data_IF_055476290169
#
_entry.id   IF_055476290169
#
_cell.length_a   1.000
_cell.length_b   1.000
_cell.length_c   1.000
_cell.angle_alpha   90.00
_cell.angle_beta   90.00
_cell.angle_gamma   90.00
#
_symmetry.space_group_name_H-M   'P 1'
#
loop_
_entity.id
_entity.type
_entity.pdbx_description
1 polymer ?
#
# COMPACT_ATOMS: atom_id res chain seq x y z
N UNK A 1 33.57 -11.18 -34.64
CA UNK A 1 32.12 -11.70 -35.20
C UNK A 1 32.41 -13.76 -34.45
N UNK A 2 31.42 -13.88 -33.95
CA UNK A 2 30.84 -14.96 -33.90
C UNK A 2 28.95 -14.60 -34.18
N UNK A 3 28.36 -15.28 -35.15
CA UNK A 3 27.17 -16.02 -35.51
C UNK A 3 26.25 -16.18 -35.02
N UNK A 4 24.96 -16.03 -35.45
CA UNK A 4 24.00 -16.90 -35.81
C UNK A 4 23.25 -17.50 -34.25
N UNK A 5 22.06 -17.03 -34.03
CA UNK A 5 20.94 -18.12 -33.19
C UNK A 5 19.88 -17.57 -33.86
N UNK A 6 19.11 -18.39 -34.67
CA UNK A 6 18.29 -18.26 -35.31
C UNK A 6 16.93 -19.23 -34.88
N UNK A 7 15.63 -18.76 -34.69
CA UNK A 7 14.49 -19.56 -34.60
C UNK A 7 13.99 -20.42 -33.36
N UNK A 8 12.67 -20.60 -32.75
CA UNK A 8 11.71 -20.95 -33.45
C UNK A 8 10.64 -20.09 -31.77
N UNK A 9 9.50 -19.95 -32.42
CA UNK A 9 8.42 -19.31 -31.63
C UNK A 9 7.15 -20.22 -32.33
N UNK A 10 6.32 -21.10 -32.05
CA UNK A 10 5.32 -22.11 -32.94
C UNK A 10 3.80 -21.26 -32.47
N UNK A 11 3.54 -21.32 -33.09
CA UNK A 11 2.44 -20.73 -33.69
C UNK A 11 1.11 -21.00 -33.33
N UNK A 12 0.18 -19.90 -33.69
CA UNK A 12 -1.65 -19.57 -32.90
C UNK A 12 -2.39 -20.50 -33.41
N UNK A 13 -2.73 -21.24 -32.37
CA UNK A 13 -4.58 -22.00 -33.06
C UNK A 13 -5.51 -20.94 -33.27
N UNK A 14 -5.76 -21.13 -34.53
CA UNK A 14 -7.12 -20.74 -34.82
C UNK A 14 -8.37 -21.19 -34.90
N UNK A 15 -9.42 -20.96 -34.02
CA UNK A 15 -10.66 -22.04 -33.82
C UNK A 15 -11.46 -21.24 -34.37
N UNK A 16 -12.01 -21.90 -35.82
CA UNK A 16 -13.43 -21.42 -35.98
C UNK A 16 -14.59 -21.96 -35.04
N UNK A 17 -15.43 -21.54 -34.27
CA UNK A 17 -16.13 -21.82 -33.73
C UNK A 17 -17.67 -21.66 -33.66
N UNK A 18 -18.38 -22.56 -34.63
CA UNK A 18 -20.11 -22.20 -35.22
C UNK A 18 -21.42 -21.61 -34.39
N UNK A 19 -21.58 -21.24 -34.76
CA UNK A 19 -23.30 -20.34 -34.21
C UNK A 19 -24.22 -21.80 -33.81
N UNK A 20 -25.03 -21.60 -32.55
CA UNK A 20 -25.49 -22.30 -31.84
C UNK A 20 -26.78 -21.12 -31.29
N UNK A 21 -27.78 -21.08 -32.09
CA UNK A 21 -28.93 -20.17 -31.06
C UNK A 21 -29.58 -20.95 -30.42
N UNK A 22 -29.94 -20.51 -29.01
CA UNK A 22 -30.68 -21.06 -28.15
C UNK A 22 -31.36 -19.65 -27.64
N UNK A 23 -32.64 -19.92 -27.84
CA UNK A 23 -34.26 -19.02 -27.57
C UNK A 23 -33.89 -18.32 -25.73
N UNK A 24 -34.24 -17.40 -25.96
CA UNK A 24 -35.38 -16.58 -24.72
C UNK A 24 -35.07 -17.19 -23.42
N UNK A 25 -34.60 -16.89 -22.54
CA UNK A 25 -35.40 -16.26 -21.20
C UNK A 25 -35.03 -15.03 -20.40
N UNK A 26 -36.21 -14.03 -20.36
CA UNK A 26 -36.23 -13.43 -18.87
C UNK A 26 -34.95 -11.85 -18.75
N UNK A 27 -35.35 -11.17 -19.41
CA UNK A 27 -35.10 -9.76 -19.04
C UNK A 27 -35.76 -9.63 -17.83
N UNK A 28 -35.04 -9.87 -16.84
CA UNK A 28 -35.48 -9.61 -15.77
C UNK A 28 -34.88 -8.09 -15.40
N UNK A 29 -35.30 -7.26 -15.46
CA UNK A 29 -35.07 -5.36 -15.07
C UNK A 29 -34.58 -5.45 -13.59
N UNK A 30 -33.22 -5.75 -13.28
CA UNK A 30 -32.73 -5.54 -12.25
C UNK A 30 -32.18 -3.80 -12.00
N UNK A 31 -33.05 -3.43 -11.49
CA UNK A 31 -32.42 -1.93 -11.11
C UNK A 31 -30.73 -1.24 -10.54
N UNK A 32 -30.69 -2.36 -9.76
CA UNK A 32 -29.26 -2.33 -9.25
C UNK A 32 -28.24 -3.52 -10.17
N UNK A 33 -27.19 -2.64 -11.11
CA UNK A 33 -26.24 -3.51 -12.26
C UNK A 33 -25.69 -3.73 -10.58
N UNK A 34 -24.44 -5.25 -11.58
CA UNK A 34 -23.18 -5.44 -10.50
C UNK A 34 -22.44 -4.13 -10.02
N UNK A 35 -22.72 -3.95 -8.33
CA UNK A 35 -21.83 -2.56 -8.07
C UNK A 35 -20.26 -3.03 -8.53
N UNK A 36 -19.91 -2.34 -8.48
CA UNK A 36 -18.07 -2.81 -8.55
C UNK A 36 -17.90 -2.71 -7.03
N UNK A 37 -17.48 -3.98 -6.57
CA UNK A 37 -16.99 -3.97 -4.86
C UNK A 37 -15.62 -3.04 -4.95
N UNK A 38 -15.18 -2.33 -3.87
CA UNK A 38 -13.96 -1.99 -4.11
C UNK A 38 -12.87 -2.93 -4.09
N UNK A 39 -12.45 -3.68 -5.08
CA UNK A 39 -11.49 -4.63 -4.58
C UNK A 39 -10.45 -4.11 -5.34
N UNK A 40 -9.25 -2.98 -5.03
CA UNK A 40 -8.08 -2.58 -5.41
C UNK A 40 -7.82 -1.34 -4.26
N UNK A 41 -7.64 -1.70 -2.73
CA UNK A 41 -6.53 -1.34 -2.12
C UNK A 41 -5.69 -2.43 -2.47
N UNK A 42 -4.68 -2.16 -3.20
CA UNK A 42 -3.59 -2.58 -3.24
C UNK A 42 -2.91 -3.12 -2.05
N UNK A 43 -2.70 -4.37 -1.29
CA UNK A 43 -2.06 -4.93 -0.40
C UNK A 43 -0.64 -3.81 -0.79
N UNK A 44 -0.68 -2.67 -0.03
CA UNK A 44 0.29 -2.31 0.26
C UNK A 44 1.41 -3.82 0.60
N UNK A 45 2.39 -3.22 0.05
CA UNK A 45 3.65 -4.42 0.10
C UNK A 45 3.87 -4.58 1.58
N UNK A 46 2.82 -6.01 1.96
CA UNK A 46 3.54 -6.32 3.38
C UNK A 46 4.94 -6.65 3.62
N UNK A 47 5.80 -5.82 3.58
CA UNK A 47 7.30 -5.86 3.92
C UNK A 47 6.81 -6.02 5.47
N UNK A 48 7.76 -6.86 6.24
CA UNK A 48 7.61 -6.77 7.61
C UNK A 48 8.43 -5.58 8.54
N UNK A 49 7.47 -4.46 8.24
CA UNK A 49 8.27 -3.38 9.20
C UNK A 49 7.24 -2.89 10.06
N UNK A 50 7.84 -2.99 11.51
CA UNK A 50 7.48 -2.76 13.10
C UNK A 50 6.22 -1.61 12.75
N UNK A 51 5.70 -1.47 13.90
CA UNK A 51 5.01 -0.30 14.15
C UNK A 51 6.05 0.65 13.78
N UNK A 52 5.98 2.29 12.95
CA UNK A 52 6.58 3.15 13.64
C UNK A 52 5.73 4.84 13.49
N UNK A 53 6.77 5.40 14.28
CA UNK A 53 6.09 6.46 14.13
C UNK A 53 6.27 7.49 12.88
N UNK A 54 4.88 7.93 12.85
CA UNK A 54 4.49 8.79 11.29
C UNK A 54 4.33 10.42 12.23
N UNK A 55 5.79 10.86 11.78
CA UNK A 55 5.75 12.82 12.02
C UNK A 55 5.60 12.96 10.95
N UNK A 56 4.25 14.22 11.21
CA UNK A 56 4.00 15.06 10.46
C UNK A 56 4.49 16.72 10.15
N UNK A 57 5.24 16.80 8.72
CA UNK A 57 5.89 18.02 9.26
C UNK A 57 5.01 19.09 8.07
N UNK A 58 5.28 20.64 8.37
CA UNK A 58 5.45 21.56 7.43
C UNK A 58 6.24 21.75 6.76
N UNK A 59 6.28 22.02 5.72
CA UNK A 59 7.85 22.43 4.73
C UNK A 59 7.58 23.83 4.34
N UNK A 60 8.93 24.87 4.87
CA UNK A 60 8.86 26.08 4.71
C UNK A 60 9.72 26.19 3.43
N UNK A 61 8.77 26.38 2.25
CA UNK A 61 8.82 26.48 0.66
C UNK A 61 10.40 27.41 0.56
N UNK A 62 10.32 28.35 1.45
CA UNK A 62 11.59 29.73 1.57
C UNK A 62 12.90 29.25 1.83
N UNK A 63 13.03 28.33 2.82
CA UNK A 63 13.93 27.71 3.43
C UNK A 63 14.04 26.25 3.36
N UNK A 64 13.69 25.45 2.73
CA UNK A 64 13.50 24.11 2.44
C UNK A 64 13.31 23.25 4.22
N UNK A 65 13.05 24.06 5.14
CA UNK A 65 13.10 23.31 6.25
C UNK A 65 12.02 22.77 6.50
N UNK A 66 11.75 21.57 7.60
CA UNK A 66 10.81 21.50 7.84
C UNK A 66 10.41 21.24 9.10
N UNK A 67 9.54 21.87 10.03
CA UNK A 67 8.86 21.85 10.98
C UNK A 67 8.38 20.61 11.32
N UNK A 68 8.43 19.82 12.48
CA UNK A 68 7.11 19.04 13.16
C UNK A 68 5.57 19.58 13.18
N UNK A 69 4.81 18.96 13.45
CA UNK A 69 3.54 19.38 13.86
C UNK A 69 2.70 18.63 14.71
N UNK A 70 2.18 17.66 14.17
CA UNK A 70 1.64 16.10 14.69
C UNK A 70 3.02 14.91 14.29
N UNK A 71 2.02 14.03 15.36
CA UNK A 71 2.75 12.27 15.07
C UNK A 71 1.52 11.81 15.16
N UNK A 72 1.57 10.48 14.25
CA UNK A 72 0.73 9.27 14.55
C UNK A 72 1.88 8.02 14.23
N UNK A 73 1.25 6.91 15.18
CA UNK A 73 1.87 5.61 14.67
C UNK A 73 0.97 4.84 13.73
N UNK A 74 1.70 4.27 12.76
CA UNK A 74 0.93 3.56 12.03
C UNK A 74 1.42 2.01 12.26
N UNK A 75 0.41 1.74 12.77
CA UNK A 75 0.31 -0.24 12.75
C UNK A 75 0.92 -0.78 11.24
N UNK A 76 1.41 -1.83 11.57
CA UNK A 76 2.12 -3.05 10.67
C UNK A 76 1.03 -4.31 10.58
N UNK A 77 0.11 -4.19 11.26
CA UNK A 77 -0.74 -5.55 11.25
C UNK A 77 -0.01 -6.79 11.37
N UNK A 78 0.76 -7.05 12.32
CA UNK A 78 2.10 -8.19 12.62
C UNK A 78 1.59 -8.34 13.94
N UNK A 79 1.27 -9.66 14.49
CA UNK A 79 0.58 -10.05 15.50
C UNK A 79 2.54 -10.34 16.08
N UNK A 80 2.86 -10.40 15.73
CA UNK A 80 5.09 -11.08 16.54
C UNK A 80 5.03 -9.15 17.12
N UNK A 81 4.49 -8.38 16.45
CA UNK A 81 4.76 -6.67 16.77
C UNK A 81 4.23 -6.37 18.13
N UNK A 82 4.83 -6.21 18.95
CA UNK A 82 3.97 -5.61 20.74
C UNK A 82 2.94 -4.76 20.35
N UNK A 83 3.72 -3.61 19.45
CA UNK A 83 2.41 -2.62 19.15
C UNK A 83 1.83 -2.47 18.30
N UNK A 84 1.12 -3.93 17.59
CA UNK A 84 0.39 -4.24 16.57
C UNK A 84 -1.18 -4.20 17.33
N UNK A 85 -2.20 -3.41 16.90
CA UNK A 85 -3.40 -3.65 16.93
C UNK A 85 -3.67 -5.46 17.14
N UNK A 86 -3.25 -5.92 16.39
CA UNK A 86 -3.35 -7.72 15.75
C UNK A 86 -2.39 -8.37 17.09
N UNK A 87 -1.95 -7.58 17.80
CA UNK A 87 -1.03 -8.92 18.75
C UNK A 87 -1.58 -9.00 20.21
N UNK A 88 -1.82 -9.93 20.17
CA UNK A 88 -2.50 -10.66 21.63
C UNK A 88 -2.46 -9.89 23.08
N UNK A 89 -2.75 -9.86 23.80
CA UNK A 89 -2.83 -9.46 24.71
C UNK A 89 -2.08 -9.94 26.09
N UNK A 90 -2.23 -11.05 25.86
CA UNK A 90 -1.56 -12.21 26.93
C UNK A 90 -0.77 -13.23 26.14
N UNK A 91 0.36 -12.44 25.48
CA UNK A 91 1.46 -13.34 25.18
C UNK A 91 2.62 -14.30 25.53
N UNK A 92 2.21 -15.14 25.86
CA UNK A 92 2.92 -15.97 27.19
C UNK A 92 4.77 -16.23 26.28
N UNK A 93 5.01 -15.48 25.44
CA UNK A 93 6.64 -15.08 25.05
C UNK A 93 7.03 -14.04 24.43
N UNK A 94 6.20 -13.02 24.76
CA UNK A 94 6.38 -11.23 24.04
C UNK A 94 7.99 -11.07 23.90
N UNK A 95 9.22 -11.09 25.03
CA UNK A 95 9.90 -10.50 25.45
C UNK A 95 10.99 -11.24 24.16
N UNK A 96 10.60 -12.63 24.28
CA UNK A 96 11.48 -13.56 23.13
C UNK A 96 10.99 -13.83 21.71
N UNK A 97 10.15 -13.66 21.50
CA UNK A 97 9.56 -14.28 20.51
C UNK A 97 8.81 -12.83 19.12
N UNK A 98 8.80 -11.74 19.90
CA UNK A 98 7.81 -10.70 19.60
C UNK A 98 9.24 -9.29 19.40
N UNK A 99 8.68 -8.73 18.54
CA UNK A 99 9.43 -7.26 18.02
C UNK A 99 9.04 -6.50 19.35
N UNK A 100 9.97 -5.65 20.43
CA UNK A 100 9.85 -4.93 21.24
C UNK A 100 9.82 -4.06 21.32
N UNK A 101 10.21 -3.39 19.37
CA UNK A 101 10.33 -1.76 19.63
C UNK A 101 9.94 -1.51 18.45
N UNK A 102 9.72 -0.47 17.87
CA UNK A 102 9.35 0.51 16.90
C UNK A 102 10.18 0.62 16.30
N UNK A 103 9.56 0.61 14.55
CA UNK A 103 10.73 1.12 13.95
C UNK A 103 10.89 2.56 13.42
N UNK A 104 12.37 2.81 12.92
CA UNK A 104 12.60 4.28 12.64
C UNK A 104 10.83 5.25 12.49
N UNK A 105 11.31 6.66 12.90
CA UNK A 105 10.10 7.60 12.86
C UNK A 105 10.36 8.21 11.70
N UNK A 106 9.23 8.15 10.56
CA UNK A 106 9.20 8.63 9.26
C UNK A 106 8.66 10.09 8.94
N UNK A 107 9.34 10.79 8.36
CA UNK A 107 9.00 12.33 8.42
C UNK A 107 7.86 12.25 6.92
N UNK A 108 6.54 12.57 7.04
CA UNK A 108 6.07 13.02 5.77
C UNK A 108 5.92 14.55 5.75
N UNK A 109 5.83 15.42 4.97
CA UNK A 109 5.37 16.40 4.87
C UNK A 109 3.97 16.21 4.32
N UNK A 110 2.91 17.08 5.41
CA UNK A 110 1.11 16.96 5.24
C UNK A 110 1.31 18.57 4.69
N UNK A 111 1.64 19.74 4.91
CA UNK A 111 1.84 21.24 4.42
C UNK A 111 2.86 21.79 3.81
N UNK A 112 2.83 22.67 3.09
CA UNK A 112 4.05 23.59 2.92
C UNK A 112 3.28 24.99 2.67
N UNK A 113 4.22 25.63 3.59
CA UNK A 113 3.83 26.91 4.06
C UNK A 113 4.80 27.90 3.39
N UNK A 114 4.66 28.97 2.54
CA UNK A 114 5.24 29.92 2.21
C UNK A 114 5.70 31.76 2.98
N UNK A 115 6.22 30.51 3.95
CA UNK A 115 7.17 31.32 5.12
C UNK A 115 8.53 31.11 5.09
N UNK A 116 9.79 31.75 5.75
CA UNK A 116 10.75 31.05 6.53
C UNK A 116 10.52 30.00 7.52
N UNK A 117 11.24 29.35 8.68
CA UNK A 117 11.50 29.24 9.57
C UNK A 117 11.09 30.06 10.40
N UNK A 118 10.94 29.27 11.77
CA UNK A 118 11.87 30.37 13.17
C UNK A 118 13.40 30.78 13.01
N UNK A 119 14.05 29.66 12.65
CA UNK A 119 15.18 29.63 13.10
C UNK A 119 16.09 30.60 11.22
N UNK A 120 15.40 30.44 10.44
CA UNK A 120 15.79 31.76 9.39
C UNK A 120 14.82 32.91 9.09
N UNK A 121 14.13 33.30 10.15
CA UNK A 121 13.18 33.99 10.23
C UNK A 121 14.10 35.52 11.16
N UNK A 122 14.79 34.21 11.85
CA UNK A 122 15.68 35.44 12.58
C UNK A 122 17.00 36.22 11.91
#
# INVERSE_FOLDING_TARGET
>A
MPSHHASNYPSRPTSSGTMLKRTLSTLQNNPYGPQPHPSAILPHSFSAKMCYRQVQCALHSICGHQEPRAHSTVDCQNSRCRYSSLHPQNCGGCPQSCRQWLDNARNIVTQTVNSRCYHCSR
#
